data_IF_167071000216
#
_entry.id   IF_167071000216
#
_cell.length_a   1.000
_cell.length_b   1.000
_cell.length_c   1.000
_cell.angle_alpha   90.00
_cell.angle_beta   90.00
_cell.angle_gamma   90.00
#
_symmetry.space_group_name_H-M   'P 1'
#
loop_
_entity.id
_entity.type
_entity.pdbx_description
1 polymer ?
#
# COMPACT_ATOMS: atom_id res chain seq x y z
N UNK A 1 30.43 -19.71 -21.43
CA UNK A 1 29.46 -19.88 -22.38
C UNK A 1 28.18 -20.01 -21.65
N UNK A 2 27.04 -18.88 -22.24
CA UNK A 2 25.71 -18.62 -21.58
C UNK A 2 24.77 -19.15 -22.55
N UNK A 3 23.63 -19.26 -22.04
CA UNK A 3 22.39 -20.01 -23.05
C UNK A 3 21.41 -18.94 -23.14
N UNK A 4 21.39 -18.41 -24.29
CA UNK A 4 20.56 -16.77 -24.94
C UNK A 4 18.86 -17.21 -24.52
N UNK A 5 18.19 -16.49 -23.86
CA UNK A 5 16.98 -16.68 -23.11
C UNK A 5 16.02 -16.99 -24.01
N UNK A 6 15.96 -15.96 -25.30
CA UNK A 6 14.84 -15.70 -26.61
C UNK A 6 15.09 -17.29 -27.47
N UNK A 7 16.54 -17.54 -27.48
CA UNK A 7 16.83 -18.86 -29.06
C UNK A 7 16.70 -20.18 -28.41
N UNK A 8 17.46 -20.02 -27.03
CA UNK A 8 17.94 -21.22 -26.44
C UNK A 8 19.53 -21.60 -26.97
N UNK A 9 19.93 -21.18 -28.03
CA UNK A 9 21.34 -21.13 -28.29
C UNK A 9 22.45 -20.72 -27.30
N UNK A 10 23.67 -21.79 -27.12
CA UNK A 10 24.74 -21.20 -26.30
C UNK A 10 25.66 -20.34 -27.32
N UNK A 11 25.92 -19.00 -26.39
CA UNK A 11 26.95 -18.26 -27.05
C UNK A 11 28.14 -18.31 -25.76
N UNK A 12 29.11 -17.09 -26.55
CA UNK A 12 29.90 -16.60 -25.26
C UNK A 12 29.67 -16.03 -24.71
N UNK A 13 30.33 -15.71 -23.36
CA UNK A 13 29.69 -15.16 -22.08
C UNK A 13 29.40 -13.48 -22.03
N UNK A 14 30.47 -12.88 -22.88
CA UNK A 14 31.19 -11.72 -23.26
C UNK A 14 30.04 -11.15 -23.87
N UNK A 15 29.33 -11.97 -25.08
CA UNK A 15 28.16 -11.41 -26.20
C UNK A 15 27.27 -10.66 -25.35
N UNK A 16 27.35 -9.39 -25.66
CA UNK A 16 26.26 -8.42 -25.76
C UNK A 16 25.04 -8.27 -26.59
N UNK A 17 25.02 -8.83 -27.30
CA UNK A 17 23.83 -9.29 -28.26
C UNK A 17 23.78 -10.35 -28.94
N UNK A 18 23.11 -11.23 -28.69
CA UNK A 18 22.74 -12.76 -29.49
C UNK A 18 22.48 -12.49 -30.83
N UNK A 19 23.67 -13.08 -31.65
CA UNK A 19 24.11 -13.27 -33.06
C UNK A 19 23.09 -13.67 -33.82
N UNK A 20 22.33 -14.69 -33.08
CA UNK A 20 21.12 -15.63 -34.01
C UNK A 20 19.22 -14.74 -33.86
N UNK A 21 18.97 -14.22 -33.09
CA UNK A 21 18.01 -13.60 -32.46
C UNK A 21 17.94 -11.73 -32.29
N UNK A 22 19.21 -11.31 -32.00
CA UNK A 22 18.96 -10.07 -31.80
C UNK A 22 18.76 -9.42 -30.37
N UNK A 23 18.85 -10.48 -29.22
CA UNK A 23 18.30 -10.23 -27.78
C UNK A 23 19.55 -9.62 -27.15
N UNK A 24 19.19 -8.69 -27.24
CA UNK A 24 20.29 -7.53 -25.92
C UNK A 24 20.21 -8.41 -24.49
N UNK A 25 21.37 -8.36 -24.34
CA UNK A 25 21.40 -9.08 -22.64
C UNK A 25 21.45 -7.90 -21.92
N UNK A 26 21.78 -6.66 -22.24
CA UNK A 26 22.68 -5.60 -21.47
C UNK A 26 20.79 -4.72 -21.44
N UNK A 27 20.20 -4.84 -22.42
CA UNK A 27 18.62 -4.03 -22.37
C UNK A 27 17.91 -5.32 -21.06
N UNK A 28 18.01 -6.71 -21.17
CA UNK A 28 17.13 -7.76 -20.66
C UNK A 28 17.56 -7.33 -18.91
N UNK A 29 18.93 -7.35 -18.97
CA UNK A 29 19.55 -7.25 -17.42
C UNK A 29 18.83 -5.78 -16.90
N UNK A 30 19.04 -5.05 -17.84
CA UNK A 30 18.72 -3.72 -17.31
C UNK A 30 17.07 -3.41 -17.23
N UNK A 31 16.17 -4.34 -18.08
CA UNK A 31 14.72 -4.09 -17.63
C UNK A 31 14.48 -5.34 -16.94
N UNK A 32 15.07 -6.34 -16.50
CA UNK A 32 14.96 -7.59 -15.72
C UNK A 32 13.58 -6.86 -14.65
N UNK A 33 14.40 -6.15 -13.95
CA UNK A 33 13.46 -6.07 -12.99
C UNK A 33 11.74 -5.53 -13.19
N UNK A 34 11.26 -4.84 -13.75
CA UNK A 34 10.11 -4.64 -14.57
C UNK A 34 9.81 -6.51 -14.98
N UNK A 35 9.97 -7.35 -14.84
CA UNK A 35 9.54 -8.47 -15.33
C UNK A 35 9.59 -9.47 -13.96
N UNK A 36 9.96 -9.47 -12.54
CA UNK A 36 10.07 -10.18 -11.78
C UNK A 36 8.87 -9.57 -11.35
N UNK A 37 7.87 -10.59 -11.33
CA UNK A 37 6.55 -10.23 -10.28
C UNK A 37 7.25 -10.87 -9.30
N UNK A 38 6.83 -10.24 -8.46
CA UNK A 38 6.73 -10.63 -6.30
C UNK A 38 5.46 -11.96 -6.36
N UNK A 39 5.93 -12.74 -6.20
CA UNK A 39 5.57 -13.82 -5.65
C UNK A 39 4.68 -13.80 -4.79
N UNK A 40 3.22 -14.41 -3.86
CA UNK A 40 2.93 -14.31 -3.23
C UNK A 40 3.49 -14.96 -2.33
N UNK A 41 3.07 -14.34 -1.05
CA UNK A 41 3.67 -15.16 0.72
C UNK A 41 3.47 -16.39 0.62
N UNK A 42 4.52 -17.71 1.08
CA UNK A 42 3.87 -18.94 1.16
C UNK A 42 3.33 -18.75 2.76
N UNK A 43 1.89 -19.05 2.40
CA UNK A 43 1.18 -18.87 4.08
C UNK A 43 0.25 -20.38 4.08
N UNK A 44 0.53 -21.35 5.50
CA UNK A 44 -0.46 -22.18 5.33
C UNK A 44 -2.08 -22.00 4.83
N UNK A 45 -2.98 -23.21 4.33
CA UNK A 45 -4.05 -23.17 3.36
C UNK A 45 -5.14 -22.12 4.33
N UNK A 46 -5.11 -22.68 5.80
CA UNK A 46 -5.79 -21.60 6.49
C UNK A 46 -6.01 -20.29 6.73
N UNK A 47 -4.43 -19.45 6.18
CA UNK A 47 -4.32 -18.20 6.25
C UNK A 47 -4.53 -17.70 4.52
N UNK A 48 -4.58 -18.32 3.97
CA UNK A 48 -4.80 -17.78 2.62
C UNK A 48 -5.61 -16.48 2.25
N UNK A 49 -7.15 -17.08 2.62
CA UNK A 49 -7.98 -15.81 2.76
C UNK A 49 -7.58 -14.77 3.59
N UNK A 50 -6.72 -14.88 4.45
CA UNK A 50 -6.11 -13.32 5.45
C UNK A 50 -5.38 -11.97 4.25
N UNK A 51 -4.53 -13.32 3.24
CA UNK A 51 -3.75 -12.63 2.23
C UNK A 51 -4.54 -11.63 1.83
N UNK A 52 -6.00 -11.86 1.78
CA UNK A 52 -7.01 -11.06 0.36
C UNK A 52 -7.83 -10.07 1.63
N UNK A 53 -8.05 -10.64 2.88
CA UNK A 53 -8.69 -10.04 3.58
C UNK A 53 -8.36 -8.76 4.44
N UNK A 54 -6.97 -8.86 4.40
CA UNK A 54 -6.13 -8.23 5.18
C UNK A 54 -5.65 -6.64 4.61
N UNK A 55 -5.36 -6.99 2.96
CA UNK A 55 -5.57 -5.17 2.28
C UNK A 55 -6.52 -4.92 2.32
N UNK A 56 -8.21 -5.81 2.01
CA UNK A 56 -9.28 -5.16 1.82
C UNK A 56 -9.65 -4.39 2.89
N UNK A 57 -9.55 -4.97 3.91
CA UNK A 57 -9.83 -4.24 5.85
C UNK A 57 -9.68 -3.61 5.98
N UNK A 58 -7.92 -3.11 5.87
CA UNK A 58 -7.11 -2.24 5.60
C UNK A 58 -7.78 -0.66 5.18
N UNK A 59 -7.90 -1.26 3.80
CA UNK A 59 -8.50 -0.43 2.95
C UNK A 59 -9.87 0.49 3.39
N UNK A 60 -11.18 -0.50 3.24
CA UNK A 60 -12.05 0.01 3.80
C UNK A 60 -12.20 0.72 5.44
N UNK A 61 -11.38 0.31 6.38
CA UNK A 61 -10.95 1.29 7.56
C UNK A 61 -10.35 2.52 6.96
N UNK A 62 -9.47 2.42 6.38
CA UNK A 62 -8.79 3.62 6.15
C UNK A 62 -9.94 4.86 5.29
N UNK A 63 -10.83 4.20 4.67
CA UNK A 63 -12.11 5.39 4.03
C UNK A 63 -13.07 5.40 4.77
N UNK A 64 -13.90 4.85 5.75
CA UNK A 64 -14.46 4.61 6.91
C UNK A 64 -14.09 5.84 7.83
N UNK A 65 -12.27 5.74 8.09
CA UNK A 65 -11.83 6.71 8.81
C UNK A 65 -11.45 8.37 7.90
N UNK A 66 -11.54 8.14 6.97
CA UNK A 66 -11.38 9.32 6.08
C UNK A 66 -12.81 10.08 6.23
N UNK A 67 -14.01 9.59 5.97
CA UNK A 67 -15.36 10.16 5.91
C UNK A 67 -15.45 10.24 7.27
N UNK A 68 -15.10 9.71 8.21
CA UNK A 68 -15.87 10.31 9.97
C UNK A 68 -14.84 11.42 10.05
N UNK A 69 -13.41 11.80 9.22
CA UNK A 69 -12.73 12.85 9.29
C UNK A 69 -13.04 13.81 8.81
N UNK A 70 -14.20 14.01 7.57
CA UNK A 70 -15.03 14.84 6.63
C UNK A 70 -16.22 15.00 7.81
N UNK A 71 -16.57 14.20 8.28
CA UNK A 71 -18.17 14.75 9.14
C UNK A 71 -17.25 15.67 10.04
N UNK A 72 -16.63 14.98 10.96
CA UNK A 72 -15.56 15.91 11.99
C UNK A 72 -15.31 17.56 11.45
N UNK A 73 -15.06 17.36 10.44
CA UNK A 73 -13.83 18.66 10.07
C UNK A 73 -15.09 19.79 10.07
N UNK A 74 -16.39 19.19 8.92
CA UNK A 74 -17.31 20.17 8.45
C UNK A 74 -18.25 20.51 9.75
N UNK A 75 -18.72 19.95 10.86
CA UNK A 75 -19.18 20.26 11.89
C UNK A 75 -18.60 21.43 12.86
N UNK A 76 -20.02 21.95 13.33
CA UNK A 76 -19.40 23.44 13.88
C UNK A 76 -18.89 23.42 15.02
N UNK A 77 -19.29 22.61 15.63
CA UNK A 77 -18.92 21.87 17.46
C UNK A 77 -18.18 20.63 17.12
N UNK A 78 -17.01 19.98 18.10
CA UNK A 78 -16.31 18.89 18.56
C UNK A 78 -17.48 17.74 18.34
N UNK A 79 -18.27 16.86 17.91
CA UNK A 79 -18.73 15.92 18.20
C UNK A 79 -17.62 14.51 18.72
N UNK A 80 -17.79 14.11 19.68
CA UNK A 80 -16.53 13.26 20.04
C UNK A 80 -16.88 11.93 19.65
N UNK A 81 -17.91 11.33 19.25
CA UNK A 81 -18.12 10.39 18.65
C UNK A 81 -17.78 10.01 17.40
N UNK A 82 -17.64 11.29 16.44
CA UNK A 82 -16.94 11.19 15.14
C UNK A 82 -15.23 11.50 15.20
N UNK A 83 -15.16 12.16 16.01
CA UNK A 83 -13.54 12.06 16.52
C UNK A 83 -12.76 10.80 16.64
N UNK A 84 -13.65 9.99 18.19
CA UNK A 84 -13.50 8.79 18.40
C UNK A 84 -13.73 7.72 17.35
N UNK A 85 -14.15 7.62 16.27
CA UNK A 85 -14.69 7.02 15.34
C UNK A 85 -13.77 6.76 14.53
N UNK A 86 -12.51 8.07 13.86
CA UNK A 86 -11.41 8.42 13.37
C UNK A 86 -10.07 7.82 14.00
N UNK A 87 -10.13 7.97 15.13
CA UNK A 87 -9.02 7.37 15.66
C UNK A 87 -9.03 5.54 15.95
N UNK A 88 -10.67 5.10 16.23
CA UNK A 88 -10.82 3.61 16.38
C UNK A 88 -10.17 2.89 14.71
N UNK A 89 -11.03 3.67 13.79
CA UNK A 89 -11.14 3.04 12.34
C UNK A 89 -9.83 3.14 12.03
N UNK A 90 -8.74 3.78 12.04
CA UNK A 90 -7.39 4.72 11.73
C UNK A 90 -6.59 3.69 11.94
N UNK A 91 -6.45 3.43 13.78
CA UNK A 91 -6.02 2.60 14.38
C UNK A 91 -5.95 0.82 13.76
N UNK A 92 -7.50 0.31 13.48
CA UNK A 92 -7.92 -1.43 12.79
C UNK A 92 -6.53 -0.81 11.24
N UNK A 93 -6.98 0.36 11.12
CA UNK A 93 -6.64 -0.05 9.25
C UNK A 93 -4.86 0.08 9.95
N UNK A 94 -4.13 0.51 10.95
CA UNK A 94 -3.24 0.15 11.06
C UNK A 94 -2.48 -1.12 11.21
N UNK A 95 -3.43 -1.76 12.06
CA UNK A 95 -3.27 -3.08 12.31
C UNK A 95 -3.76 -4.24 11.32
N UNK A 96 -4.22 -3.65 10.25
CA UNK A 96 -4.36 -4.44 8.73
C UNK A 96 -3.45 -4.22 8.03
N UNK A 97 -2.51 -3.21 8.20
CA UNK A 97 -1.95 -2.58 6.98
C UNK A 97 -0.02 -3.72 7.40
N UNK A 98 -0.27 -3.52 8.65
CA UNK A 98 1.32 -4.74 9.27
C UNK A 98 1.27 -5.67 8.93
N UNK A 99 -0.59 -6.88 8.35
CA UNK A 99 -0.37 -8.08 7.97
C UNK A 99 0.21 -8.45 6.85
N UNK A 100 0.64 -9.68 6.79
CA UNK A 100 0.56 -10.03 5.40
C UNK A 100 -0.09 -9.79 4.41
N UNK A 101 -0.07 -9.64 2.82
CA UNK A 101 -1.18 -9.26 1.98
C UNK A 101 -0.44 -10.33 0.40
N UNK A 102 -1.66 -10.54 -0.33
CA UNK A 102 -1.11 -10.38 -1.79
C UNK A 102 -0.46 -9.27 -2.21
N UNK A 103 0.74 -10.19 -3.79
CA UNK A 103 1.30 -8.98 -3.66
C UNK A 103 0.61 -8.21 -4.87
N UNK A 104 -0.72 -8.11 -5.00
CA UNK A 104 -1.50 -7.45 -6.24
C UNK A 104 -2.71 -6.61 -5.61
N UNK A 105 -2.69 -6.76 -3.93
CA UNK A 105 -3.14 -6.36 -2.98
C UNK A 105 -2.51 -4.98 -1.92
N UNK A 106 -1.38 -5.23 -2.00
CA UNK A 106 -0.40 -4.49 -1.48
C UNK A 106 -1.02 -3.03 -2.00
N UNK A 107 -0.87 -2.77 -2.74
CA UNK A 107 -1.73 -1.05 -3.03
C UNK A 107 -2.91 -0.78 -2.11
N UNK A 108 -4.03 -1.88 -2.46
CA UNK A 108 -4.85 -1.06 -1.01
C UNK A 108 -4.46 -1.24 0.63
N UNK A 109 -3.50 -2.31 1.10
CA UNK A 109 -3.00 -1.40 2.05
C UNK A 109 -2.60 -0.20 2.26
N UNK A 110 -1.82 0.07 1.43
CA UNK A 110 -0.89 1.15 1.29
C UNK A 110 -1.84 2.83 0.98
N UNK A 111 -2.81 2.84 0.08
CA UNK A 111 -4.08 3.03 -0.31
C UNK A 111 -4.81 4.10 1.18
N UNK A 112 -4.83 2.36 1.83
CA UNK A 112 -5.93 2.96 3.20
C UNK A 112 -5.13 3.37 4.27
N UNK A 113 -4.02 2.79 4.10
CA UNK A 113 -2.78 3.08 5.36
C UNK A 113 -3.07 5.05 4.99
N UNK A 114 -2.92 5.25 3.89
CA UNK A 114 -2.53 6.96 3.56
C UNK A 114 -3.77 7.43 3.92
N UNK A 115 -5.03 7.11 3.84
CA UNK A 115 -6.54 7.50 3.84
C UNK A 115 -6.69 7.77 5.40
N UNK A 116 -5.95 6.71 6.53
CA UNK A 116 -5.98 7.04 8.13
C UNK A 116 -5.34 7.99 8.49
N UNK A 117 -3.50 7.83 7.80
CA UNK A 117 -2.98 9.03 8.26
C UNK A 117 -3.22 10.52 8.17
N UNK A 118 -3.96 10.87 6.89
CA UNK A 118 -4.68 12.22 6.55
C UNK A 118 -5.82 12.23 7.30
N UNK A 119 -6.68 11.38 7.30
CA UNK A 119 -7.48 11.63 8.64
C UNK A 119 -7.51 11.86 10.05
N UNK A 120 -6.42 11.07 10.64
CA UNK A 120 -5.96 11.93 12.06
C UNK A 120 -5.04 13.19 11.95
N UNK A 121 -3.88 13.19 10.55
CA UNK A 121 -3.92 14.88 10.99
C UNK A 121 -4.75 15.89 10.48
N UNK A 122 -5.53 15.58 10.25
CA UNK A 122 -6.79 16.68 9.88
C UNK A 122 -7.70 16.97 10.82
N UNK A 123 -7.89 15.85 11.79
CA UNK A 123 -8.55 15.68 12.95
C UNK A 123 -8.01 16.36 14.13
N UNK A 124 -6.56 15.94 14.25
CA UNK A 124 -5.72 16.82 15.52
C UNK A 124 -5.32 18.43 14.85
N UNK A 125 -5.84 18.30 13.57
CA UNK A 125 -5.40 20.00 13.12
C UNK A 125 -7.09 20.53 13.88
N UNK A 126 -7.90 20.28 13.24
CA UNK A 126 -8.89 20.55 13.70
C UNK A 126 -9.30 20.60 15.19
N UNK A 127 -8.86 19.97 16.15
CA UNK A 127 -8.36 19.65 17.73
C UNK A 127 -8.24 21.18 18.20
N UNK A 128 -7.05 20.79 18.04
CA UNK A 128 -5.78 22.38 17.87
C UNK A 128 -6.06 23.78 17.75
N UNK A 129 -6.69 23.45 16.47
CA UNK A 129 -7.09 24.82 16.15
C UNK A 129 -8.11 25.31 17.22
N UNK A 130 -9.25 24.73 17.47
CA UNK A 130 -10.65 25.00 18.27
C UNK A 130 -9.74 25.11 19.74
N UNK A 131 -8.78 24.11 20.50
CA UNK A 131 -8.16 24.77 21.16
C UNK A 131 -8.22 26.35 21.82
N UNK A 132 -6.69 26.61 20.62
CA UNK A 132 -6.11 27.55 20.46
C UNK A 132 -7.20 28.94 20.31
N UNK A 133 -8.29 28.78 20.08
CA UNK A 133 -9.61 29.32 19.65
C UNK A 133 -10.69 29.56 20.67
N UNK A 134 -10.45 28.70 21.49
CA UNK A 134 -10.98 28.97 23.20
C UNK A 134 -10.52 29.35 24.10
N UNK A 135 -8.53 29.16 23.90
CA UNK A 135 -7.64 30.14 24.98
C UNK A 135 -7.72 31.87 24.90
N UNK A 136 -7.55 32.04 23.52
CA UNK A 136 -7.59 33.41 22.91
C UNK A 136 -8.96 33.99 23.33
N UNK A 137 -9.69 33.38 23.74
CA UNK A 137 -11.37 34.24 24.03
C UNK A 137 -11.48 33.97 25.32
#
# INVERSE_FOLDING_TARGET
>A
MKKCIRCGRMVPDDTKVCESCAFDFDEYEKYKHLYVTEEDPIVPEEQQSSLVDNPILCFIFGIISFILMALFLFHPNIVVIYLLGVFVFAFLAYVFSVKLAKVKLIPFQVVGKWLANIAVSVSIFKLVFFLIRSIIK
#
